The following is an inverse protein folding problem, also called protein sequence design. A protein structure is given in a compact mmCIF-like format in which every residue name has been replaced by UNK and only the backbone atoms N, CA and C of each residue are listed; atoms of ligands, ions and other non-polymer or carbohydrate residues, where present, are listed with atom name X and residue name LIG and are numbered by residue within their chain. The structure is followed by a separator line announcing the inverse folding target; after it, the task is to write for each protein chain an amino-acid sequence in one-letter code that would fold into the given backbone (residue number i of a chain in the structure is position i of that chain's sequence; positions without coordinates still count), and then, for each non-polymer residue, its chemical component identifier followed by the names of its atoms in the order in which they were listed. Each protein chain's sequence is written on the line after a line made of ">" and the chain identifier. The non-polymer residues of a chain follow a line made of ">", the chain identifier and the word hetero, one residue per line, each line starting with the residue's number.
data_IF_993456349457
#
_entry.id   IF_993456349457
#
_cell.length_a   1.000
_cell.length_b   1.000
_cell.length_c   1.000
_cell.angle_alpha   90.00
_cell.angle_beta   90.00
_cell.angle_gamma   90.00
#
_symmetry.space_group_name_H-M   'P 1'
#
loop_
_entity.id
_entity.type
_entity.pdbx_description
1 polymer ?
#
# COMPACT_ATOMS: atom_id res chain seq x y z
N UNK A 1 -5.20 28.45 -35.07
CA UNK A 1 -4.56 27.79 -34.69
C UNK A 1 -5.28 27.00 -33.50
N UNK A 2 -5.66 25.50 -33.48
CA UNK A 2 -4.41 24.70 -32.93
C UNK A 2 -4.50 23.98 -32.08
N UNK A 3 -4.91 23.35 -31.17
CA UNK A 3 -5.33 22.78 -30.55
C UNK A 3 -4.59 22.93 -29.30
N UNK A 4 -5.77 23.13 -28.13
CA UNK A 4 -5.84 22.70 -26.44
C UNK A 4 -6.19 21.56 -26.21
N UNK A 5 -5.76 20.42 -26.46
CA UNK A 5 -6.64 19.49 -26.42
C UNK A 5 -5.48 18.53 -26.18
N UNK A 6 -4.24 18.62 -24.98
CA UNK A 6 -3.10 17.75 -24.31
C UNK A 6 -3.29 18.04 -23.46
N UNK A 7 -4.29 17.46 -22.28
CA UNK A 7 -3.65 18.02 -20.90
C UNK A 7 -4.40 17.01 -19.81
N UNK A 8 -5.41 15.83 -20.25
CA UNK A 8 -6.05 14.79 -19.67
C UNK A 8 -5.84 13.31 -19.24
N UNK A 9 -4.92 13.01 -19.90
CA UNK A 9 -4.15 11.48 -20.07
C UNK A 9 -2.95 10.81 -19.16
N UNK A 10 -2.70 11.85 -18.11
CA UNK A 10 -1.78 11.29 -17.40
C UNK A 10 -2.51 10.55 -15.75
N UNK A 11 -3.03 9.56 -15.69
CA UNK A 11 -3.23 8.82 -14.64
C UNK A 11 -2.06 8.29 -13.78
N UNK A 12 -2.35 8.23 -12.24
CA UNK A 12 -1.67 8.09 -11.34
C UNK A 12 -1.23 6.31 -11.66
N UNK A 13 0.14 5.39 -11.42
CA UNK A 13 0.42 3.74 -12.20
C UNK A 13 -1.01 3.10 -10.43
N UNK A 14 -1.40 3.89 -9.36
CA UNK A 14 -2.15 3.22 -9.03
C UNK A 14 -3.39 3.28 -9.46
N UNK A 15 -3.79 4.22 -9.88
CA UNK A 15 -5.69 4.52 -10.31
C UNK A 15 -5.22 3.91 -11.76
N UNK A 16 -4.62 2.94 -12.75
CA UNK A 16 -4.85 2.40 -14.16
C UNK A 16 -5.86 1.29 -13.88
N UNK A 17 -5.63 0.13 -12.54
CA UNK A 17 -6.21 -0.52 -12.73
C UNK A 17 -7.36 -0.27 -12.48
N UNK A 18 -8.60 -0.34 -11.32
CA UNK A 18 -9.32 0.26 -11.05
C UNK A 18 -10.22 1.49 -12.17
N UNK A 19 -9.14 2.20 -12.89
CA UNK A 19 -9.79 3.32 -14.11
C UNK A 19 -10.47 2.15 -15.36
N UNK A 20 -9.47 1.32 -15.42
CA UNK A 20 -9.59 0.13 -16.63
C UNK A 20 -10.70 -0.70 -16.41
N UNK A 21 -10.82 -1.10 -15.02
CA UNK A 21 -12.45 -1.67 -14.63
C UNK A 21 -13.46 -0.64 -14.61
N UNK A 22 -13.46 0.29 -14.56
CA UNK A 22 -14.75 1.36 -14.76
C UNK A 22 -15.15 1.70 -16.00
N UNK A 23 -14.17 1.70 -17.08
CA UNK A 23 -14.59 1.88 -18.55
C UNK A 23 -15.00 0.24 -18.72
N UNK A 24 -14.23 -0.62 -18.91
CA UNK A 24 -14.58 -1.74 -18.84
C UNK A 24 -16.44 -2.36 -18.30
N UNK A 25 -16.61 -1.86 -17.45
CA UNK A 25 -17.90 -1.93 -16.28
C UNK A 25 -18.71 -0.66 -16.99
N UNK A 26 -18.59 0.20 -17.94
CA UNK A 26 -19.48 0.96 -18.70
C UNK A 26 -19.89 0.80 -19.85
N UNK A 27 -18.94 -0.15 -20.37
CA UNK A 27 -18.90 -0.99 -21.43
C UNK A 27 -19.29 -2.10 -22.00
N UNK A 28 -19.60 -2.62 -20.89
CA UNK A 28 -20.11 -4.12 -20.60
C UNK A 28 -22.00 -4.23 -21.48
N UNK A 29 -21.58 -5.31 -21.70
CA UNK A 29 -23.15 -5.32 -22.86
C UNK A 29 -24.11 -6.80 -22.02
N UNK A 30 -23.59 -7.18 -21.36
CA UNK A 30 -24.38 -8.11 -20.51
C UNK A 30 -24.06 -7.81 -18.67
N UNK A 31 -25.92 -8.34 -18.22
CA UNK A 31 -25.75 -7.72 -17.24
C UNK A 31 -24.76 -8.89 -15.82
N UNK A 32 -24.71 -9.84 -16.35
CA UNK A 32 -23.89 -10.98 -16.02
C UNK A 32 -21.99 -10.58 -16.04
N UNK A 33 -22.01 -10.07 -17.43
CA UNK A 33 -20.55 -9.75 -17.31
C UNK A 33 -20.18 -7.90 -16.38
N UNK A 34 -21.47 -6.38 -16.33
CA UNK A 34 -21.42 -6.05 -15.64
C UNK A 34 -21.02 -6.13 -13.98
N UNK A 35 -21.61 -7.24 -13.78
CA UNK A 35 -21.44 -7.98 -12.14
C UNK A 35 -20.14 -8.02 -11.81
N UNK A 36 -19.88 -8.89 -12.71
CA UNK A 36 -18.60 -9.71 -12.57
C UNK A 36 -17.23 -8.74 -12.19
N UNK A 37 -17.68 -7.61 -13.33
CA UNK A 37 -16.72 -6.60 -12.88
C UNK A 37 -16.57 -5.29 -11.82
N UNK A 38 -17.67 -5.31 -11.70
CA UNK A 38 -18.27 -4.85 -10.15
C UNK A 38 -17.81 -5.34 -9.03
N UNK A 39 -17.61 -6.41 -9.06
CA UNK A 39 -17.29 -7.51 -8.23
C UNK A 39 -15.75 -7.36 -8.16
N UNK A 40 -15.09 -7.62 -9.10
CA UNK A 40 -13.90 -7.57 -9.28
C UNK A 40 -13.16 -6.03 -8.59
N UNK A 41 -13.66 -5.04 -9.19
CA UNK A 41 -13.46 -3.61 -8.82
C UNK A 41 -13.61 -3.64 -7.36
N UNK A 42 -14.72 -4.10 -6.16
CA UNK A 42 -14.92 -4.05 -5.49
C UNK A 42 -13.93 -4.78 -4.92
N UNK A 43 -13.88 -5.83 -5.21
CA UNK A 43 -12.72 -7.00 -4.27
C UNK A 43 -11.04 -6.09 -4.10
N UNK A 44 -10.84 -5.78 -5.64
CA UNK A 44 -9.49 -4.76 -5.29
C UNK A 44 -9.66 -3.90 -4.64
N UNK A 45 -10.66 -2.86 -4.37
CA UNK A 45 -10.65 -1.67 -3.17
C UNK A 45 -10.42 -2.37 -2.17
N UNK A 46 -11.51 -3.22 -1.61
CA UNK A 46 -11.44 -3.63 -0.33
C UNK A 46 -10.23 -4.22 0.07
N UNK A 47 -9.27 -4.76 -0.90
CA UNK A 47 -7.83 -5.56 -0.71
C UNK A 47 -7.42 -4.17 -0.52
N UNK A 48 -7.35 -2.85 -1.46
CA UNK A 48 -6.39 -1.72 -1.26
C UNK A 48 -6.23 -0.78 0.08
N UNK A 49 -7.52 -0.88 0.81
CA UNK A 49 -8.43 -0.41 2.00
C UNK A 49 -7.28 -1.46 3.04
N UNK A 50 -7.46 -2.81 3.50
CA UNK A 50 -7.01 -3.48 3.88
C UNK A 50 -5.21 -3.13 4.00
N UNK A 51 -4.67 -3.17 3.52
CA UNK A 51 -3.48 -2.95 3.12
C UNK A 51 -3.12 -1.44 3.66
N UNK A 52 -4.44 -0.30 3.66
CA UNK A 52 -3.94 1.02 3.85
C UNK A 52 -4.26 0.87 5.28
N UNK A 53 -5.36 0.90 5.90
CA UNK A 53 -5.32 0.10 7.01
C UNK A 53 -4.49 -0.92 8.22
N UNK A 54 -4.15 -1.35 7.22
CA UNK A 54 -2.47 -2.34 7.83
C UNK A 54 -1.41 -1.51 8.43
N UNK A 55 -1.32 -0.78 7.60
CA UNK A 55 -0.36 0.04 7.44
C UNK A 55 -0.41 1.23 8.95
N UNK A 56 -1.29 1.96 8.85
CA UNK A 56 -2.21 2.80 9.50
C UNK A 56 -1.73 2.24 11.02
N UNK A 57 -2.49 1.13 11.41
CA UNK A 57 -2.26 0.55 12.59
C UNK A 57 -1.01 0.35 12.76
N UNK A 58 0.12 -0.51 12.18
CA UNK A 58 1.18 -0.56 12.24
C UNK A 58 2.07 0.74 13.05
N UNK A 59 2.09 2.04 12.50
CA UNK A 59 2.32 3.04 12.31
C UNK A 59 2.00 3.55 13.67
N UNK A 60 0.90 3.60 13.88
CA UNK A 60 -0.06 3.75 15.52
C UNK A 60 0.48 3.26 16.61
N UNK A 61 0.92 2.17 16.50
CA UNK A 61 1.11 1.24 17.14
C UNK A 61 2.59 1.84 17.69
N UNK A 62 3.59 1.75 16.27
CA UNK A 62 5.24 2.42 16.47
C UNK A 62 5.38 3.29 17.03
N UNK A 63 4.36 4.18 16.69
CA UNK A 63 4.34 5.66 16.98
C UNK A 63 3.83 5.97 18.75
N UNK A 64 3.08 4.72 19.40
CA UNK A 64 2.97 5.09 20.36
C UNK A 64 1.37 5.52 20.48
N UNK A 65 1.02 5.65 19.29
CA UNK A 65 -0.33 6.52 19.19
C UNK A 65 -0.17 7.93 19.05
N UNK A 66 1.25 8.24 18.74
CA UNK A 66 1.31 10.06 18.91
C UNK A 66 0.71 10.15 17.11
N UNK A 67 0.08 11.12 17.43
CA UNK A 67 -0.61 11.57 15.87
C UNK A 67 0.72 12.56 15.01
N UNK A 68 1.25 13.14 15.56
CA UNK A 68 2.09 13.96 14.48
C UNK A 68 3.37 13.02 14.09
N UNK A 69 3.68 11.96 14.91
CA UNK A 69 4.80 11.45 14.77
C UNK A 69 4.27 10.35 13.48
N UNK A 70 2.60 10.09 13.84
CA UNK A 70 2.39 9.01 12.62
C UNK A 70 1.91 9.89 11.43
N UNK A 71 1.67 10.81 11.53
CA UNK A 71 1.58 11.43 10.14
C UNK A 71 2.77 11.99 9.47
N UNK A 72 3.66 12.10 10.02
CA UNK A 72 4.98 12.27 9.52
C UNK A 72 5.53 11.19 8.74
N UNK A 73 5.16 9.86 9.21
CA UNK A 73 5.34 8.67 8.76
C UNK A 73 4.82 8.19 7.42
N UNK A 74 3.65 8.89 7.81
CA UNK A 74 2.70 8.64 6.40
C UNK A 74 2.68 9.10 5.24
N UNK A 75 3.08 10.62 5.50
CA UNK A 75 2.78 11.79 4.77
C UNK A 75 4.10 12.60 3.72
N UNK A 76 4.97 11.93 4.69
CA UNK A 76 6.67 12.53 4.37
C UNK A 76 7.75 11.42 3.40
N UNK A 77 8.46 11.62 2.93
CA UNK A 77 9.16 10.83 2.26
C UNK A 77 10.43 11.12 3.16
N UNK A 78 11.23 10.27 3.78
CA UNK A 78 12.73 10.68 4.85
C UNK A 78 13.89 10.26 3.31
N UNK A 79 15.33 11.29 3.64
CA UNK A 79 16.17 10.88 2.56
C UNK A 79 16.81 9.91 3.10
N UNK A 80 16.67 8.77 1.89
CA UNK A 80 17.68 7.63 1.45
C UNK A 80 18.85 8.14 2.28
N UNK A 81 19.82 6.90 2.97
CA UNK A 81 21.02 6.97 3.24
C UNK A 81 21.47 5.74 3.42
N UNK A 82 22.88 5.08 3.12
CA UNK A 82 23.72 3.57 3.02
C UNK A 82 23.30 3.06 4.83
N UNK A 83 23.28 4.33 5.45
CA UNK A 83 22.87 3.47 7.21
C UNK A 83 21.74 3.53 7.30
N UNK A 84 20.46 3.20 6.93
CA UNK A 84 19.33 3.25 7.03
C UNK A 84 19.12 1.79 6.49
N UNK A 85 19.81 1.26 5.17
CA UNK A 85 19.52 0.28 4.44
C UNK A 85 19.53 -1.41 5.54
N UNK A 86 20.05 -1.35 6.41
CA UNK A 86 20.30 -2.90 7.07
C UNK A 86 18.68 -2.80 7.64
N UNK A 87 18.64 -2.04 8.42
CA UNK A 87 16.91 -1.82 9.32
C UNK A 87 16.36 -1.94 8.00
N UNK A 88 16.33 -0.95 6.98
CA UNK A 88 15.06 -1.51 6.23
C UNK A 88 14.59 -2.52 5.10
N UNK A 89 15.88 -3.01 4.95
CA UNK A 89 16.09 -4.68 4.46
C UNK A 89 14.85 -5.42 5.98
N UNK A 90 15.65 -5.25 6.51
CA UNK A 90 15.34 -6.14 7.59
C UNK A 90 13.66 -5.74 7.72
N UNK A 91 13.20 -4.73 7.64
CA UNK A 91 11.51 -4.65 7.77
C UNK A 91 10.79 -4.94 6.65
N UNK A 92 11.60 -4.91 5.52
CA UNK A 92 10.65 -4.87 4.11
C UNK A 92 10.34 -6.89 4.40
N UNK A 93 11.78 -7.70 4.55
CA UNK A 93 12.13 -8.91 4.89
C UNK A 93 10.82 -9.16 5.62
N UNK A 94 10.84 -9.08 6.89
CA UNK A 94 10.46 -9.11 7.80
C UNK A 94 8.67 -8.92 7.45
N UNK A 95 8.03 -7.67 7.13
CA UNK A 95 6.68 -7.69 6.58
C UNK A 95 6.62 -8.49 5.22
N UNK A 96 7.24 -8.57 4.61
CA UNK A 96 6.72 -9.62 3.27
C UNK A 96 6.70 -11.11 3.95
N UNK A 97 7.60 -11.52 5.18
CA UNK A 97 7.03 -12.61 5.67
C UNK A 97 6.02 -12.98 6.73
N UNK A 98 5.44 -12.32 7.44
CA UNK A 98 4.77 -11.84 8.63
C UNK A 98 3.12 -11.47 8.11
N UNK A 99 3.35 -10.39 7.13
CA UNK A 99 2.48 -9.48 6.91
C UNK A 99 1.64 -9.60 5.38
N UNK A 100 2.21 -9.07 4.37
CA UNK A 100 1.31 -9.32 3.08
C UNK A 100 3.14 -9.59 1.93
N UNK A 101 3.06 -10.66 1.70
CA UNK A 101 3.96 -11.26 0.63
C UNK A 101 3.93 -10.40 -0.63
N UNK A 102 5.28 -9.11 -0.54
CA UNK A 102 4.99 -7.88 -1.17
C UNK A 102 5.42 -8.10 -2.81
N UNK A 103 6.13 -9.40 -2.89
CA UNK A 103 6.59 -10.08 -4.55
C UNK A 103 5.03 -10.28 -5.15
N UNK A 104 4.10 -10.42 -4.66
CA UNK A 104 2.55 -11.23 -4.74
C UNK A 104 1.10 -9.98 -4.77
N UNK A 105 2.10 -8.96 -4.10
CA UNK A 105 0.58 -7.71 -3.79
C UNK A 105 1.38 -6.39 -4.48
N UNK A 106 1.46 -5.76 -5.22
CA UNK A 106 2.27 -4.85 -5.94
C UNK A 106 1.57 -3.59 -5.39
N UNK A 107 0.51 -3.24 -4.83
CA UNK A 107 0.09 -2.34 -4.06
C UNK A 107 0.68 -1.71 -2.92
N UNK A 108 0.98 -2.96 -2.17
CA UNK A 108 1.88 -2.66 -0.81
C UNK A 108 3.23 -2.30 -0.95
N UNK A 109 3.89 -2.26 -2.14
CA UNK A 109 5.15 -1.33 -2.81
C UNK A 109 5.07 0.11 -2.73
N UNK A 110 3.58 0.70 -3.04
CA UNK A 110 3.42 1.89 -2.36
C UNK A 110 3.46 2.20 -1.23
N UNK A 111 3.81 1.68 0.15
CA UNK A 111 3.61 2.07 1.34
C UNK A 111 5.29 1.59 1.78
N UNK A 112 5.86 1.24 1.17
CA UNK A 112 7.54 0.66 1.21
C UNK A 112 8.06 1.85 2.11
N UNK A 113 7.85 2.79 1.47
CA UNK A 113 8.84 4.51 1.92
C UNK A 113 8.19 4.67 3.78
N UNK A 114 7.28 4.08 4.16
CA UNK A 114 6.92 4.46 5.60
C UNK A 114 8.07 3.36 6.29
N UNK A 115 8.07 2.23 5.94
CA UNK A 115 9.27 1.20 6.22
C UNK A 115 10.79 2.25 6.24
N UNK A 116 11.03 2.71 5.08
CA UNK A 116 11.62 3.69 5.08
C UNK A 116 11.99 4.75 6.26
N UNK A 117 10.97 5.61 6.54
CA UNK A 117 11.07 6.06 7.13
C UNK A 117 10.69 6.37 8.81
N UNK A 118 10.54 5.10 9.27
CA UNK A 118 10.48 4.62 10.37
C UNK A 118 12.21 3.95 10.71
N UNK A 119 12.98 3.49 9.96
CA UNK A 119 14.35 3.66 10.06
C UNK A 119 15.22 5.16 9.87
N UNK A 120 15.11 5.60 9.04
CA UNK A 120 15.41 7.01 8.76
C UNK A 120 15.22 8.16 10.46
N UNK A 121 14.23 8.04 11.01
CA UNK A 121 13.90 8.70 12.06
C UNK A 121 14.17 7.59 13.12
N UNK A 122 15.08 6.70 12.98
CA UNK A 122 15.42 5.81 13.57
C UNK A 122 14.82 5.01 14.71
N UNK A 123 13.63 4.80 14.43
CA UNK A 123 12.73 4.21 15.40
C UNK A 123 13.57 2.59 15.03
N UNK A 124 13.45 2.02 16.52
CA UNK A 124 14.31 0.52 16.54
C UNK A 124 13.48 -0.58 16.00
N UNK A 125 14.45 -1.02 14.95
CA UNK A 125 13.71 -2.24 14.35
C UNK A 125 13.24 -3.32 14.96
N UNK A 126 14.02 -3.82 16.12
CA UNK A 126 13.38 -4.74 17.29
C UNK A 126 11.61 -4.00 17.36
N UNK A 127 11.50 -3.04 18.18
CA UNK A 127 10.22 -2.53 18.51
C UNK A 127 9.00 -2.63 16.72
N UNK A 128 9.44 -2.54 16.15
CA UNK A 128 8.98 -2.35 14.80
C UNK A 128 8.34 -3.81 14.37
N UNK A 129 9.58 -4.93 14.67
CA UNK A 129 9.05 -6.31 14.75
C UNK A 129 8.14 -6.97 15.48
N UNK A 130 7.90 -6.15 16.82
CA UNK A 130 7.26 -6.82 17.74
C UNK A 130 5.66 -6.47 17.45
N UNK A 131 5.86 -5.16 16.93
CA UNK A 131 4.35 -4.74 16.24
C UNK A 131 3.65 -5.45 15.39
N UNK A 132 4.61 -5.94 14.01
CA UNK A 132 4.07 -6.43 13.34
C UNK A 132 3.92 -7.86 13.83
N UNK A 133 4.53 -8.35 14.60
CA UNK A 133 3.67 -9.88 15.40
C UNK A 133 2.84 -9.56 16.32
N UNK A 134 2.10 -8.46 16.10
CA UNK A 134 0.59 -8.07 16.73
C UNK A 134 -0.65 -7.67 15.80
N UNK A 135 0.14 -7.30 14.85
CA UNK A 135 -0.96 -6.47 14.14
C UNK A 135 -1.60 -7.51 12.95
N UNK A 136 -0.08 -8.19 12.10
CA UNK A 136 -0.18 -9.44 11.03
C UNK A 136 -0.40 -10.16 11.41
N UNK A 137 -1.66 -11.19 10.23
CA UNK A 137 -2.29 -12.47 10.71
C UNK A 137 -2.31 -12.87 9.48
N UNK A 138 -3.05 -14.26 9.16
CA UNK A 138 -3.42 -14.87 8.33
C UNK A 138 -4.14 -14.54 7.06
N UNK A 139 -5.29 -13.40 7.63
CA UNK A 139 -5.95 -12.53 7.01
C UNK A 139 -4.81 -11.83 5.92
N UNK A 140 -4.23 -11.24 6.36
CA UNK A 140 -3.52 -10.32 5.76
C UNK A 140 -2.68 -10.68 4.95
N UNK A 141 -1.98 -12.23 5.05
CA UNK A 141 -1.07 -13.00 4.36
C UNK A 141 -1.84 -13.69 2.88
N UNK A 142 -2.84 -13.62 3.03
CA UNK A 142 -3.75 -13.77 2.09
C UNK A 142 -4.36 -13.21 1.30
N UNK A 143 -3.91 -11.87 1.28
CA UNK A 143 -3.86 -10.93 0.43
C UNK A 143 -2.62 -10.97 -0.72
N UNK A 144 -3.10 -11.54 -1.67
CA UNK A 144 -2.86 -11.53 -3.04
C UNK A 144 -3.04 -10.78 -4.32
N UNK A 145 -2.52 -10.36 -5.12
CA UNK A 145 -2.90 -9.95 -6.56
C UNK A 145 -3.60 -8.18 -6.49
N UNK A 146 -3.92 -7.86 -5.09
CA UNK A 146 -3.75 -6.34 -5.21
C UNK A 146 -3.09 -5.47 -5.80
N UNK A 147 -3.37 -5.00 -7.08
CA UNK A 147 -2.67 -4.21 -7.88
C UNK A 147 -3.14 -2.52 -8.29
#
# INVERSE_FOLDING_TARGET
>A
ETKLLHLKDSISMREVVPEMLNRRINTAQTAEEKHKLEYERFSLMKGRGAIDKLFGRILSQATNHVKEDQNALENTHQPLSLEIMPCYRTLVDKFSQNCININKNLYTLTHLYKLANLCALQYPATDILQVFSAECGDSHRSLIDVN
#
